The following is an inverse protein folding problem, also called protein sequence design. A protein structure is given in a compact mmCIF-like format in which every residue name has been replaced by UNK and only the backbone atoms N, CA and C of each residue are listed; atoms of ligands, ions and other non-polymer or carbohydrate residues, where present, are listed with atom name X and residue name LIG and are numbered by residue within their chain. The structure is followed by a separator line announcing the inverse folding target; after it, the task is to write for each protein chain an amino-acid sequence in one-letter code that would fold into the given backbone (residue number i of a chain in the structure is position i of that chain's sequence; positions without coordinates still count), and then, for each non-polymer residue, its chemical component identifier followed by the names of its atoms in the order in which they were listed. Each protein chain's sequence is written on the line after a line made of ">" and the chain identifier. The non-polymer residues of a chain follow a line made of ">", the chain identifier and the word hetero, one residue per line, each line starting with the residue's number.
data_IF_646807046420
#
_entry.id   IF_646807046420
#
_cell.length_a   1.000
_cell.length_b   1.000
_cell.length_c   1.000
_cell.angle_alpha   90.00
_cell.angle_beta   90.00
_cell.angle_gamma   90.00
#
_symmetry.space_group_name_H-M   'P 1'
#
loop_
_entity.id
_entity.type
_entity.pdbx_description
1 polymer ?
#
# COMPACT_ATOMS: atom_id res chain seq x y z
N UNK A 1 8.63 -16.11 23.36
CA UNK A 1 6.83 -15.97 23.72
C UNK A 1 6.75 -15.07 24.71
N UNK A 2 7.24 -15.45 26.06
CA UNK A 2 7.46 -14.22 27.27
C UNK A 2 7.77 -13.21 26.83
N UNK A 3 8.68 -12.81 25.92
CA UNK A 3 9.11 -11.31 25.47
C UNK A 3 8.22 -10.96 24.81
N UNK A 4 8.46 -11.35 23.31
CA UNK A 4 7.40 -11.48 22.00
C UNK A 4 6.12 -10.56 22.84
N UNK A 5 5.44 -11.32 23.66
CA UNK A 5 4.37 -10.58 23.85
C UNK A 5 4.26 -9.22 24.66
N UNK A 6 5.09 -8.93 25.35
CA UNK A 6 6.02 -7.82 26.33
C UNK A 6 6.01 -6.91 25.38
N UNK A 7 7.09 -7.30 24.05
CA UNK A 7 7.08 -6.43 23.12
C UNK A 7 5.55 -5.66 22.31
N UNK A 8 4.95 -6.82 21.86
CA UNK A 8 3.64 -6.33 21.56
C UNK A 8 2.81 -5.28 22.16
N UNK A 9 2.88 -6.17 23.45
CA UNK A 9 2.09 -5.16 24.68
C UNK A 9 2.44 -3.72 25.02
N UNK A 10 3.70 -3.44 24.77
CA UNK A 10 4.53 -2.07 24.87
C UNK A 10 4.18 -1.05 23.75
N UNK A 11 4.75 -1.85 22.50
CA UNK A 11 3.97 -1.36 21.09
C UNK A 11 2.75 -0.70 20.90
N UNK A 12 2.12 -1.77 21.35
CA UNK A 12 0.02 -1.01 21.68
C UNK A 12 0.21 -0.25 22.57
N UNK A 13 0.73 -0.26 23.54
CA UNK A 13 0.21 0.72 24.60
C UNK A 13 1.16 2.45 23.89
N UNK A 14 2.80 2.16 23.56
CA UNK A 14 3.16 3.52 22.93
C UNK A 14 2.02 4.06 21.67
N UNK A 15 1.57 3.09 20.48
CA UNK A 15 1.12 3.56 19.32
C UNK A 15 -0.49 4.13 20.20
N UNK A 16 -1.41 3.79 21.46
CA UNK A 16 -2.12 4.19 21.98
C UNK A 16 -2.05 5.94 22.50
N UNK A 17 -1.21 5.91 23.24
CA UNK A 17 -0.49 7.04 24.40
C UNK A 17 -0.21 7.97 22.71
N UNK A 18 0.14 7.93 22.02
CA UNK A 18 1.02 8.25 20.44
C UNK A 18 0.05 8.96 19.76
N UNK A 19 -0.62 8.26 19.56
CA UNK A 19 -1.38 8.44 17.97
C UNK A 19 -2.03 9.76 17.71
N UNK A 20 -2.24 10.17 18.45
CA UNK A 20 -2.45 11.66 18.14
C UNK A 20 -1.92 12.97 18.19
N UNK A 21 -1.00 12.49 18.83
CA UNK A 21 0.50 13.28 18.32
C UNK A 21 1.49 12.94 17.17
N UNK A 22 1.02 11.61 16.70
CA UNK A 22 2.11 11.36 15.70
C UNK A 22 0.75 11.71 14.48
N UNK A 23 -0.39 11.62 14.66
CA UNK A 23 -1.09 12.12 13.53
C UNK A 23 -0.93 13.28 13.17
N UNK A 24 -1.25 13.81 14.10
CA UNK A 24 -0.80 15.72 13.98
C UNK A 24 0.08 16.34 13.42
N UNK A 25 1.37 15.32 12.99
CA UNK A 25 2.73 15.50 13.09
C UNK A 25 2.63 14.89 11.53
N UNK A 26 2.10 13.88 10.94
CA UNK A 26 2.08 13.72 9.90
C UNK A 26 1.18 14.18 9.14
N UNK A 27 0.24 14.64 9.56
CA UNK A 27 -1.12 15.35 8.91
C UNK A 27 -0.80 17.15 9.21
N UNK A 28 0.04 17.68 9.23
CA UNK A 28 -0.10 18.95 9.41
C UNK A 28 -0.12 19.63 7.84
N UNK A 29 -1.51 20.56 8.43
CA UNK A 29 -2.23 21.37 7.36
C UNK A 29 -1.41 22.37 6.52
N UNK A 30 -0.49 22.49 7.46
CA UNK A 30 0.83 24.07 6.76
C UNK A 30 1.30 23.27 5.65
N UNK A 31 1.81 21.79 5.57
CA UNK A 31 2.37 21.16 4.80
C UNK A 31 0.85 20.57 3.69
N UNK A 32 0.32 19.87 3.87
CA UNK A 32 -1.18 19.42 3.60
C UNK A 32 -2.27 19.84 3.57
N UNK A 33 -2.57 20.75 2.25
CA UNK A 33 -3.69 21.99 2.38
C UNK A 33 -5.26 21.26 2.59
N UNK A 34 -6.23 21.45 3.26
CA UNK A 34 -7.57 21.09 2.60
C UNK A 34 -7.70 21.23 1.68
N UNK A 35 -8.29 20.29 1.13
CA UNK A 35 -9.11 20.66 -0.47
C UNK A 35 -10.63 20.11 -0.56
N UNK A 36 -10.73 21.33 -1.50
CA UNK A 36 -12.43 21.22 -2.07
C UNK A 36 -12.63 20.07 -2.91
N UNK A 37 -11.95 19.02 -3.38
CA UNK A 37 -12.10 17.84 -4.12
C UNK A 37 -11.00 16.65 -3.98
N UNK A 38 -10.77 16.45 -2.38
CA UNK A 38 -9.34 15.79 -2.32
C UNK A 38 -9.70 14.06 -2.88
N UNK A 39 -8.59 13.88 -3.39
CA UNK A 39 -8.64 12.25 -3.44
C UNK A 39 -7.72 11.16 -2.82
N UNK A 40 -8.92 10.24 -2.57
CA UNK A 40 -7.88 9.18 -1.92
C UNK A 40 -7.30 7.85 -2.66
N UNK A 41 -6.30 7.49 -2.84
CA UNK A 41 -5.35 6.62 -3.56
C UNK A 41 -4.96 5.51 -2.89
N UNK A 42 -5.28 4.43 -2.84
CA UNK A 42 -5.21 3.03 -2.23
C UNK A 42 -4.67 2.13 -3.01
N UNK A 43 -3.10 2.05 -2.86
CA UNK A 43 -1.80 1.60 -3.44
C UNK A 43 -2.66 -0.23 -3.22
N UNK A 44 -2.41 -1.19 -3.98
CA UNK A 44 -2.51 -2.27 -4.27
C UNK A 44 -1.68 -3.27 -4.87
N UNK A 45 -0.98 -4.34 -4.55
CA UNK A 45 -0.18 -5.18 -5.56
C UNK A 45 0.52 -5.84 -3.83
N UNK A 46 1.28 -7.42 -4.73
CA UNK A 46 2.38 -8.10 -3.97
C UNK A 46 3.46 -7.52 -3.12
N UNK A 47 3.93 -8.12 -2.49
CA UNK A 47 5.21 -7.13 -1.74
C UNK A 47 6.53 -7.44 -2.91
N UNK A 48 7.15 -6.22 -2.58
CA UNK A 48 7.81 -6.30 -4.35
C UNK A 48 7.40 -6.28 -5.49
N UNK A 49 6.81 -5.95 -5.10
CA UNK A 49 5.75 -5.30 -7.07
C UNK A 49 6.23 -4.33 -7.20
N UNK A 50 6.54 -3.52 -6.35
CA UNK A 50 7.33 -1.79 -6.47
C UNK A 50 6.53 -0.37 -6.06
N UNK A 51 5.27 -0.71 -5.36
CA UNK A 51 4.55 0.29 -5.11
C UNK A 51 5.04 1.50 -4.65
N UNK A 52 5.98 0.96 -3.70
CA UNK A 52 6.70 2.84 -3.19
C UNK A 52 7.12 3.31 -4.22
N UNK A 53 7.75 3.00 -5.23
CA UNK A 53 8.40 3.26 -6.67
C UNK A 53 7.41 4.41 -7.16
N UNK A 54 6.44 3.55 -7.56
CA UNK A 54 4.84 4.04 -7.90
C UNK A 54 4.59 5.22 -7.12
N UNK A 55 4.19 4.75 -6.35
CA UNK A 55 3.62 6.06 -5.32
C UNK A 55 4.75 7.46 -5.47
N UNK A 56 5.90 6.99 -5.07
CA UNK A 56 7.36 8.25 -4.97
C UNK A 56 6.87 8.91 -6.03
N UNK A 57 7.02 8.08 -7.31
CA UNK A 57 7.04 8.79 -8.81
C UNK A 57 5.67 9.40 -9.01
N UNK A 58 4.60 9.25 -8.46
CA UNK A 58 3.40 10.08 -8.80
C UNK A 58 3.04 11.57 -7.92
N UNK A 59 3.93 11.18 -6.98
CA UNK A 59 4.16 12.54 -6.15
C UNK A 59 5.12 13.82 -6.39
N UNK A 60 6.24 12.64 -7.05
CA UNK A 60 7.18 14.09 -8.00
C UNK A 60 6.81 14.53 -9.15
N UNK A 61 5.97 13.53 -9.95
CA UNK A 61 5.31 13.97 -10.95
C UNK A 61 4.15 15.42 -10.86
N UNK A 62 3.47 15.13 -9.89
CA UNK A 62 2.73 16.33 -9.07
C UNK A 62 3.47 17.36 -8.40
N UNK A 63 4.18 17.19 -7.89
CA UNK A 63 4.96 18.25 -7.22
C UNK A 63 5.90 19.10 -8.75
N UNK A 64 6.10 18.35 -9.25
CA UNK A 64 6.81 19.04 -10.77
C UNK A 64 5.99 19.59 -11.72
N UNK A 65 4.51 19.05 -11.81
CA UNK A 65 3.05 20.26 -12.46
C UNK A 65 3.34 20.97 -11.80
N UNK A 66 2.96 21.23 -10.15
CA UNK A 66 2.99 22.37 -9.49
C UNK A 66 3.71 23.47 -9.53
N UNK A 67 5.22 23.03 -9.87
CA UNK A 67 6.51 24.18 -9.92
C UNK A 67 6.44 24.45 -11.34
N UNK A 68 5.98 24.05 -12.71
CA UNK A 68 5.44 24.35 -13.69
C UNK A 68 4.24 25.59 -13.75
N UNK A 69 3.54 25.52 -12.96
CA UNK A 69 2.27 26.49 -12.47
C UNK A 69 0.69 25.88 -12.78
N UNK A 70 0.95 24.60 -13.08
CA UNK A 70 -0.38 24.27 -12.88
C UNK A 70 -1.24 24.43 -11.60
N UNK A 71 -2.43 25.33 -11.59
CA UNK A 71 -3.23 25.40 -10.62
C UNK A 71 -4.01 24.11 -10.50
N UNK A 72 -4.11 24.38 -9.00
CA UNK A 72 -5.25 23.19 -8.16
C UNK A 72 -4.59 21.93 -7.63
N UNK A 73 -3.59 21.75 -7.97
CA UNK A 73 -1.94 20.64 -7.11
C UNK A 73 -1.93 21.10 -5.84
N UNK A 74 -3.18 20.18 -5.08
CA UNK A 74 -2.54 20.23 -3.51
C UNK A 74 -1.53 19.18 -3.38
N UNK A 75 -0.35 19.53 -2.17
CA UNK A 75 0.24 18.10 -2.07
C UNK A 75 -0.46 17.49 -1.59
N UNK A 76 -0.10 16.06 -2.44
CA UNK A 76 -0.81 14.52 -1.42
C UNK A 76 0.11 13.84 -0.50
N UNK A 77 -0.13 13.40 0.50
CA UNK A 77 0.19 12.77 2.06
C UNK A 77 0.41 11.37 1.54
N UNK A 78 1.41 11.11 1.51
CA UNK A 78 2.32 9.46 1.38
C UNK A 78 2.55 8.56 2.54
N UNK A 79 1.40 7.95 2.97
CA UNK A 79 1.15 6.99 4.20
C UNK A 79 1.50 5.75 3.82
N UNK A 80 3.36 5.58 4.41
CA UNK A 80 3.44 3.97 3.76
C UNK A 80 3.43 3.51 5.85
N UNK A 81 2.58 2.54 5.76
CA UNK A 81 2.55 1.77 7.48
C UNK A 81 4.11 1.39 7.76
N UNK A 82 5.04 0.89 6.75
CA UNK A 82 6.30 0.46 7.53
C UNK A 82 6.92 1.90 8.00
N UNK A 83 6.84 2.69 7.37
CA UNK A 83 7.70 3.69 8.00
C UNK A 83 7.24 4.30 9.60
N UNK A 84 6.01 3.76 9.60
CA UNK A 84 5.54 4.02 11.44
C UNK A 84 6.11 3.23 12.09
N UNK A 85 6.86 1.70 11.95
CA UNK A 85 7.93 1.07 12.32
C UNK A 85 8.47 1.75 13.58
N UNK A 86 9.66 2.51 12.65
CA UNK A 86 10.72 2.87 13.22
C UNK A 86 10.31 3.97 14.76
N UNK A 87 8.80 4.13 14.23
CA UNK A 87 8.47 4.97 15.52
C UNK A 87 8.40 4.25 17.12
N UNK A 88 8.31 2.87 16.72
CA UNK A 88 8.14 1.99 17.80
C UNK A 88 8.77 1.79 18.43
N UNK A 89 9.21 1.92 19.91
CA UNK A 89 9.95 1.36 20.91
C UNK A 89 10.04 -0.78 20.69
N UNK A 90 11.42 -0.79 20.38
CA UNK A 90 11.57 -2.27 20.42
C UNK A 90 11.70 -2.44 19.25
N UNK A 91 11.33 -1.83 18.22
CA UNK A 91 11.44 -2.37 16.21
C UNK A 91 12.85 -2.15 16.24
N UNK A 92 13.37 -3.83 15.55
CA UNK A 92 14.94 -3.59 15.26
C UNK A 92 14.55 -3.97 13.59
N UNK A 93 13.45 -4.01 13.16
CA UNK A 93 13.46 -4.29 11.60
C UNK A 93 13.22 -5.97 11.54
N UNK A 94 13.72 -6.93 11.88
CA UNK A 94 13.72 -8.28 12.19
C UNK A 94 12.20 -8.57 12.40
N UNK A 95 11.95 -7.98 13.86
CA UNK A 95 11.09 -8.33 14.79
C UNK A 95 9.25 -7.72 14.14
N UNK A 96 9.56 -7.47 12.35
CA UNK A 96 8.45 -6.41 12.03
C UNK A 96 7.00 -7.05 12.08
N UNK A 97 7.13 -8.42 12.29
CA UNK A 97 5.28 -9.37 12.56
C UNK A 97 4.92 -9.04 14.15
N UNK A 98 5.76 -8.60 14.80
CA UNK A 98 5.32 -8.37 16.16
C UNK A 98 4.74 -6.99 16.42
N UNK A 99 4.57 -5.93 15.23
CA UNK A 99 4.08 -4.63 15.18
C UNK A 99 3.10 -4.24 14.31
N UNK A 100 2.45 -5.08 13.80
CA UNK A 100 1.19 -4.60 12.86
C UNK A 100 0.45 -4.13 13.91
N UNK A 101 -0.39 -4.79 14.96
CA UNK A 101 -1.22 -4.40 15.65
C UNK A 101 -0.98 -2.43 16.01
N UNK A 102 -0.40 -2.55 16.36
CA UNK A 102 0.34 -1.12 17.04
C UNK A 102 0.91 -0.17 15.65
N UNK A 103 0.73 -0.59 14.51
CA UNK A 103 1.19 -0.08 13.31
C UNK A 103 -0.29 0.50 12.71
N UNK A 104 -1.12 -0.72 13.04
CA UNK A 104 -2.46 -0.74 12.33
C UNK A 104 -3.30 0.97 13.34
N UNK A 105 -3.15 0.89 14.43
CA UNK A 105 -3.42 1.77 15.09
C UNK A 105 -2.85 3.38 15.10
N UNK A 106 -1.94 3.41 14.43
CA UNK A 106 -1.14 4.65 14.02
C UNK A 106 -2.16 4.91 12.99
N UNK A 107 -2.06 4.14 11.65
CA UNK A 107 -2.68 4.59 10.52
C UNK A 107 -4.05 4.60 10.52
N UNK A 108 -4.79 3.86 11.13
CA UNK A 108 -6.38 4.49 11.46
C UNK A 108 -6.15 5.78 12.12
N UNK A 109 -5.65 6.16 13.04
CA UNK A 109 -5.61 7.61 13.60
C UNK A 109 -5.22 8.74 12.81
N UNK A 110 -4.18 8.48 11.69
CA UNK A 110 -3.67 9.33 10.74
C UNK A 110 -5.11 9.29 9.43
N UNK A 111 -5.53 8.15 9.36
CA UNK A 111 -6.41 8.46 7.91
C UNK A 111 -7.95 8.98 8.74
N UNK A 112 -8.01 8.70 9.93
CA UNK A 112 -9.38 9.51 10.87
C UNK A 112 -9.14 10.95 10.55
N UNK A 113 -7.96 11.61 10.38
CA UNK A 113 -7.37 13.10 10.50
C UNK A 113 -7.37 13.46 8.94
N UNK A 114 -6.62 12.76 8.02
CA UNK A 114 -6.90 13.16 6.52
C UNK A 114 -7.76 13.40 6.10
N UNK A 115 -9.27 12.74 6.60
CA UNK A 115 -9.96 12.45 5.96
C UNK A 115 -11.30 13.67 6.31
N UNK A 116 -10.74 13.90 7.62
CA UNK A 116 -11.51 15.52 8.73
C UNK A 116 -10.85 16.52 8.17
N UNK A 117 -9.65 16.25 7.84
CA UNK A 117 -8.95 17.34 7.68
C UNK A 117 -9.09 17.88 6.07
N UNK A 118 -9.47 16.87 5.29
CA UNK A 118 -10.11 16.86 3.72
C UNK A 118 -8.34 17.28 2.82
N UNK A 119 -7.63 16.49 3.54
CA UNK A 119 -6.02 16.28 2.89
C UNK A 119 -6.26 15.14 1.09
N UNK A 120 -5.83 15.31 0.56
CA UNK A 120 -5.47 14.30 -0.66
C UNK A 120 -4.38 13.29 -0.06
N UNK A 121 -4.38 11.60 0.05
CA UNK A 121 -3.48 11.07 0.09
C UNK A 121 -3.37 9.80 -0.71
N UNK A 122 -1.59 9.22 -0.34
CA UNK A 122 -1.74 7.84 -1.54
C UNK A 122 -1.85 6.67 -0.05
N UNK A 123 -2.63 6.10 0.44
CA UNK A 123 -2.19 4.72 1.27
C UNK A 123 -0.91 4.09 0.60
N UNK A 124 0.09 3.56 0.87
CA UNK A 124 1.46 2.87 0.73
C UNK A 124 1.14 1.47 1.00
N UNK A 125 -0.32 0.76 1.05
CA UNK A 125 -0.32 -0.90 1.55
C UNK A 125 -0.07 -1.53 0.68
N UNK A 126 -0.19 -3.10 0.84
CA UNK A 126 -1.04 -4.36 0.10
C UNK A 126 -2.01 -4.30 -0.52
N UNK A 127 -3.08 -3.77 0.51
CA UNK A 127 -4.41 -3.82 0.49
C UNK A 127 -4.75 -4.92 0.52
N UNK A 128 -4.25 -6.23 1.28
CA UNK A 128 -4.31 -7.25 1.68
C UNK A 128 -5.36 -7.98 2.07
N UNK A 129 -6.28 -7.35 2.74
CA UNK A 129 -7.57 -7.78 3.49
C UNK A 129 -8.69 -6.72 3.08
N UNK A 130 -9.53 -7.45 2.57
CA UNK A 130 -10.94 -7.16 1.63
C UNK A 130 -11.75 -6.62 2.73
N UNK A 131 -11.86 -6.60 3.93
CA UNK A 131 -12.90 -6.21 4.95
C UNK A 131 -12.16 -4.69 5.46
N UNK A 132 -10.61 -4.68 5.30
CA UNK A 132 -9.98 -3.15 6.04
C UNK A 132 -9.95 -2.46 4.98
N UNK A 133 -9.78 -3.34 3.67
CA UNK A 133 -9.95 -2.01 2.38
C UNK A 133 -11.31 -1.36 1.63
N UNK A 134 -12.41 -2.44 1.99
CA UNK A 134 -13.63 -1.98 1.77
C UNK A 134 -14.02 -0.74 2.74
N UNK A 135 -13.58 -1.15 4.02
CA UNK A 135 -14.32 -0.18 5.13
C UNK A 135 -13.24 1.25 4.76
N UNK A 136 -11.93 0.70 4.31
CA UNK A 136 -11.47 2.58 3.99
C UNK A 136 -12.18 2.99 2.92
N UNK A 137 -12.42 2.62 1.44
CA UNK A 137 -12.87 2.75 0.82
C UNK A 137 -14.11 3.72 0.97
N UNK A 138 -15.17 2.87 1.90
CA UNK A 138 -16.56 3.50 2.40
C UNK A 138 -16.62 4.98 3.17
N UNK A 139 -15.24 4.32 4.06
CA UNK A 139 -15.12 5.89 4.16
C UNK A 139 -14.96 7.37 4.02
N UNK A 140 -13.66 6.45 2.75
CA UNK A 140 -13.56 8.12 1.74
C UNK A 140 -14.89 8.52 0.97
N UNK A 141 -15.56 7.35 0.36
CA UNK A 141 -16.83 7.73 -0.23
C UNK A 141 -17.64 8.68 0.30
N UNK A 142 -17.88 8.27 1.73
CA UNK A 142 -18.45 9.05 2.80
C UNK A 142 -18.57 10.11 3.03
N UNK A 143 -17.40 10.55 2.64
CA UNK A 143 -16.44 12.13 2.77
C UNK A 143 -16.80 13.04 1.52
N UNK A 144 -17.55 12.60 0.37
CA UNK A 144 -17.61 12.95 -0.92
C UNK A 144 -16.16 12.80 -1.72
N UNK A 145 -15.17 12.16 -1.42
CA UNK A 145 -14.04 12.01 -2.00
C UNK A 145 -13.97 10.99 -3.25
N UNK A 146 -13.16 11.57 -4.48
CA UNK A 146 -12.42 10.71 -5.21
C UNK A 146 -11.56 9.33 -4.80
N UNK A 147 -11.71 8.40 -5.13
CA UNK A 147 -10.85 7.08 -4.75
C UNK A 147 -11.02 6.31 -5.99
N UNK A 148 -9.04 6.15 -5.44
CA UNK A 148 -8.70 5.60 -6.60
C UNK A 148 -7.81 4.78 -6.42
N UNK A 149 -7.82 3.38 -7.16
CA UNK A 149 -6.98 2.20 -6.73
C UNK A 149 -5.93 2.07 -7.32
N UNK A 150 -4.73 2.29 -7.10
CA UNK A 150 -3.29 2.00 -7.92
C UNK A 150 -2.94 0.38 -7.63
N UNK A 151 -3.25 -0.49 -8.73
CA UNK A 151 -3.02 -1.53 -8.57
C UNK A 151 -1.67 -2.16 -9.26
N UNK A 152 -0.58 -2.40 -8.82
CA UNK A 152 0.83 -2.92 -9.47
C UNK A 152 0.92 -3.69 -9.49
N UNK A 153 1.21 -4.49 -10.39
CA UNK A 153 1.61 -5.90 -10.85
C UNK A 153 3.04 -6.02 -11.28
N UNK A 154 3.57 -7.11 -10.89
CA UNK A 154 5.00 -7.14 -11.17
C UNK A 154 5.14 -8.81 -11.53
N UNK A 155 5.49 -8.95 -12.63
CA UNK A 155 5.86 -10.73 -12.58
C UNK A 155 6.13 -11.71 -11.13
N UNK A 156 5.64 -12.42 -10.70
CA UNK A 156 6.09 -13.04 -9.57
C UNK A 156 7.36 -13.11 -9.24
N UNK A 157 8.22 -14.15 -10.27
CA UNK A 157 9.48 -14.00 -10.21
C UNK A 157 10.52 -12.97 -9.57
N UNK A 158 10.24 -11.31 -10.33
CA UNK A 158 10.83 -10.72 -9.58
C UNK A 158 10.64 -9.98 -8.76
N UNK A 159 9.16 -9.97 -8.23
CA UNK A 159 8.41 -9.63 -7.29
C UNK A 159 9.00 -10.03 -5.87
N UNK A 160 9.10 -11.54 -5.93
CA UNK A 160 10.06 -13.02 -4.93
C UNK A 160 11.35 -12.50 -4.92
N UNK A 161 12.49 -11.78 -6.23
CA UNK A 161 13.50 -11.26 -6.03
C UNK A 161 13.81 -10.21 -4.95
N UNK A 162 13.09 -8.99 -5.24
CA UNK A 162 13.03 -7.84 -4.55
C UNK A 162 12.72 -8.00 -3.24
N UNK A 163 11.97 -9.41 -2.33
CA UNK A 163 11.61 -9.69 -1.27
C UNK A 163 13.02 -10.38 -0.71
N UNK A 164 13.09 -11.03 -1.83
CA UNK A 164 14.90 -11.55 -0.64
C UNK A 164 15.83 -10.74 -0.99
N UNK A 165 15.74 -9.71 -1.71
CA UNK A 165 16.49 -8.79 -1.57
C UNK A 165 16.60 -7.94 -0.10
N UNK A 166 15.40 -7.33 -0.39
CA UNK A 166 14.77 -6.66 1.14
C UNK A 166 15.02 -7.54 2.28
N UNK A 167 14.87 -8.26 2.34
CA UNK A 167 15.23 -9.07 3.44
C UNK A 167 16.94 -9.00 3.34
N UNK A 168 17.42 -9.32 2.92
CA UNK A 168 18.73 -8.81 3.34
C UNK A 168 19.33 -7.76 3.69
N UNK A 169 18.74 -6.67 3.23
CA UNK A 169 19.09 -5.06 3.42
C UNK A 169 18.71 -4.84 4.56
N UNK A 170 16.98 -5.37 4.72
CA UNK A 170 16.64 -4.85 6.18
C UNK A 170 16.07 -5.30 7.34
N UNK A 171 16.38 -7.27 7.09
CA UNK A 171 16.10 -8.11 7.84
C UNK A 171 14.73 -8.43 7.56
N UNK A 172 13.64 -7.82 6.47
CA UNK A 172 12.37 -7.93 6.83
C UNK A 172 12.11 -9.68 6.32
N UNK A 173 11.72 -10.93 7.02
CA UNK A 173 11.34 -11.90 6.31
C UNK A 173 10.05 -11.87 6.23
N UNK A 174 9.70 -12.20 4.98
CA UNK A 174 8.49 -12.73 4.18
C UNK A 174 8.26 -14.23 3.76
N UNK A 175 7.81 -15.62 4.64
CA UNK A 175 8.03 -16.61 4.16
C UNK A 175 7.08 -16.87 2.69
N UNK A 176 7.64 -18.15 1.77
CA UNK A 176 7.22 -18.03 0.33
C UNK A 176 5.77 -18.31 0.07
N UNK A 177 5.11 -18.80 1.45
CA UNK A 177 3.97 -19.21 1.42
C UNK A 177 2.92 -18.25 1.81
N UNK A 178 3.57 -17.27 2.50
CA UNK A 178 2.80 -15.94 2.64
C UNK A 178 2.79 -14.80 1.71
N UNK A 179 3.92 -14.51 0.80
CA UNK A 179 4.34 -14.37 -0.24
C UNK A 179 3.25 -14.91 -1.65
N UNK A 180 3.01 -15.90 -1.67
CA UNK A 180 1.90 -16.21 -2.94
C UNK A 180 0.60 -16.16 -2.30
N UNK A 181 0.50 -16.42 -0.87
CA UNK A 181 -1.12 -16.08 -0.69
C UNK A 181 -1.02 -14.28 -1.16
N UNK A 182 -0.17 -13.45 -0.51
CA UNK A 182 -0.52 -12.10 -0.93
C UNK A 182 -0.81 -11.89 -2.05
N UNK A 183 0.25 -12.19 -2.99
CA UNK A 183 0.21 -12.40 -4.62
C UNK A 183 -1.30 -12.46 -5.05
N UNK A 184 -1.65 -13.60 -4.72
CA UNK A 184 -2.83 -13.77 -5.09
C UNK A 184 -4.30 -13.20 -4.52
N UNK A 185 -4.24 -13.36 -2.92
CA UNK A 185 -5.38 -12.23 -2.34
C UNK A 185 -5.28 -11.21 -2.56
N UNK A 186 -4.19 -10.24 -3.04
CA UNK A 186 -4.77 -9.07 -4.06
C UNK A 186 -5.33 -8.65 -5.16
N UNK A 187 -5.29 -9.79 -5.81
CA UNK A 187 -6.00 -9.87 -7.44
C UNK A 187 -7.36 -9.85 -7.06
N UNK A 188 -7.98 -11.11 -6.14
CA UNK A 188 -9.44 -11.13 -5.53
C UNK A 188 -10.13 -9.55 -4.68
N UNK A 189 -8.90 -9.42 -4.23
CA UNK A 189 -9.47 -8.13 -3.30
C UNK A 189 -9.73 -6.77 -3.89
N UNK A 190 -8.58 -6.90 -4.75
CA UNK A 190 -8.80 -5.27 -6.39
C UNK A 190 -10.12 -5.72 -7.28
N UNK A 191 -10.29 -7.19 -7.68
CA UNK A 191 -11.67 -7.46 -8.11
C UNK A 191 -12.80 -7.15 -7.56
N UNK A 192 -12.91 -7.68 -6.21
CA UNK A 192 -13.93 -7.54 -5.57
C UNK A 192 -14.21 -6.23 -5.25
N UNK A 193 -13.75 -5.09 -4.89
CA UNK A 193 -13.75 -3.61 -4.55
C UNK A 193 -14.56 -3.25 -5.76
N UNK A 194 -14.00 -3.48 -7.19
CA UNK A 194 -14.26 -2.94 -8.18
C UNK A 194 -16.12 -3.05 -8.61
N UNK A 195 -15.87 -4.68 -8.33
CA UNK A 195 -17.18 -5.54 -8.46
C UNK A 195 -18.35 -4.65 -7.51
N UNK A 196 -17.87 -4.43 -6.58
CA UNK A 196 -18.88 -4.02 -5.16
C UNK A 196 -19.12 -2.10 -5.23
N UNK A 197 -18.24 -1.64 -5.77
CA UNK A 197 -18.19 -0.15 -5.73
C UNK A 197 -18.58 0.47 -6.73
N UNK A 198 -18.21 -0.13 -8.10
CA UNK A 198 -18.23 0.02 -9.54
C UNK A 198 -18.11 1.33 -9.72
N UNK A 199 -18.29 2.26 -10.37
CA UNK A 199 -17.68 3.51 -11.07
C UNK A 199 -17.62 4.48 -10.03
N UNK A 200 -17.82 3.96 -8.45
CA UNK A 200 -17.40 5.11 -7.34
C UNK A 200 -15.78 5.21 -7.08
N UNK A 201 -15.46 4.24 -7.72
CA UNK A 201 -13.56 3.51 -7.50
C UNK A 201 -12.89 3.27 -9.22
N UNK A 202 -12.11 4.40 -9.08
CA UNK A 202 -11.21 4.09 -10.38
C UNK A 202 -10.21 3.45 -10.11
N UNK A 203 -10.05 2.30 -10.91
CA UNK A 203 -9.36 1.46 -10.56
C UNK A 203 -8.16 1.68 -11.95
N UNK A 204 -7.00 1.86 -11.87
CA UNK A 204 -5.48 1.56 -12.11
C UNK A 204 -4.77 0.98 -12.32
N UNK A 205 -3.86 0.00 -13.51
CA UNK A 205 -3.50 -1.10 -13.28
C UNK A 205 -1.87 -0.22 -14.14
N UNK A 206 -0.64 -0.87 -13.20
CA UNK A 206 0.26 -0.53 -13.48
C UNK A 206 1.00 -2.03 -13.79
N UNK A 207 1.30 -2.06 -15.36
CA UNK A 207 2.28 -3.36 -15.21
C UNK A 207 3.70 -2.91 -15.38
N UNK A 208 4.68 -3.14 -14.39
CA UNK A 208 6.16 -3.22 -14.34
C UNK A 208 6.66 -4.21 -15.22
N UNK A 209 7.43 -4.05 -16.15
CA UNK A 209 8.34 -4.08 -17.29
C UNK A 209 9.75 -5.39 -16.27
N UNK A 210 9.63 -6.48 -16.75
CA UNK A 210 10.96 -7.21 -16.50
C UNK A 210 12.33 -6.70 -16.80
N UNK A 211 12.26 -6.06 -18.27
CA UNK A 211 13.16 -5.14 -18.82
C UNK A 211 14.04 -3.78 -17.99
N UNK A 212 13.17 -3.47 -17.27
CA UNK A 212 13.41 -1.92 -16.80
C UNK A 212 12.84 -0.75 -17.85
N UNK A 213 12.34 -0.93 -19.04
CA UNK A 213 12.65 -0.36 -20.53
C UNK A 213 11.08 0.50 -20.44
N UNK A 214 9.79 -0.12 -19.93
CA UNK A 214 8.35 0.42 -19.87
C UNK A 214 7.59 -0.02 -18.47
N UNK A 215 6.59 1.23 -18.64
CA UNK A 215 6.04 0.79 -17.22
C UNK A 215 4.56 0.94 -18.34
N UNK A 216 3.27 -0.54 -17.93
CA UNK A 216 2.57 -0.14 -18.38
C UNK A 216 1.27 0.79 -17.99
N UNK A 217 0.56 1.36 -18.15
CA UNK A 217 -0.52 2.44 -17.41
C UNK A 217 -1.76 2.00 -18.30
N UNK A 218 -3.14 1.45 -17.41
CA UNK A 218 -4.14 1.18 -17.84
C UNK A 218 -4.88 2.35 -16.64
N UNK A 219 -5.89 2.71 -17.57
CA UNK A 219 -6.39 4.12 -16.34
C UNK A 219 -8.19 3.43 -16.27
N UNK A 220 -8.75 3.52 -15.14
CA UNK A 220 -10.13 3.22 -14.95
C UNK A 220 -10.66 1.78 -15.46
N UNK A 221 -9.88 0.33 -15.41
CA UNK A 221 -10.45 -0.59 -16.05
C UNK A 221 -11.58 -0.98 -15.08
N UNK A 222 -12.59 -1.49 -15.66
CA UNK A 222 -13.41 -2.71 -14.77
C UNK A 222 -12.79 -4.17 -14.47
N UNK A 223 -12.21 -4.82 -15.46
CA UNK A 223 -11.48 -6.05 -14.76
C UNK A 223 -9.90 -6.36 -15.26
N UNK A 224 -9.80 -6.40 -13.60
CA UNK A 224 -8.08 -6.86 -13.56
C UNK A 224 -7.66 -7.98 -14.83
N UNK A 225 -8.24 -8.63 -14.88
CA UNK A 225 -8.29 -10.02 -15.51
C UNK A 225 -8.36 -10.26 -16.91
N UNK A 226 -8.07 -8.36 -17.82
CA UNK A 226 -8.31 -8.37 -19.17
C UNK A 226 -7.01 -8.18 -19.37
N UNK A 227 -6.43 -7.84 -18.29
CA UNK A 227 -4.82 -6.72 -18.32
C UNK A 227 -3.84 -7.55 -17.87
N UNK A 228 -4.07 -8.99 -17.11
CA UNK A 228 -3.18 -9.71 -16.38
C UNK A 228 -2.31 -10.30 -17.49
N UNK A 229 -1.12 -10.13 -17.22
CA UNK A 229 0.11 -10.85 -18.62
C UNK A 229 -0.05 -12.21 -18.32
N UNK A 230 -0.26 -12.61 -16.87
CA UNK A 230 -0.69 -14.62 -16.76
C UNK A 230 -0.79 -14.31 -15.72
N UNK A 231 -1.75 -15.25 -15.15
CA UNK A 231 -2.42 -16.08 -14.28
C UNK A 231 -2.30 -17.44 -13.55
N UNK A 232 -2.04 -17.04 -12.57
CA UNK A 232 -1.23 -18.55 -11.39
C UNK A 232 -2.33 -19.44 -10.53
N UNK A 233 -2.25 -20.51 -10.69
CA UNK A 233 -2.46 -21.02 -8.60
C UNK A 233 -1.18 -21.07 -7.87
N UNK A 234 -2.06 -21.45 -6.85
CA UNK A 234 -0.45 -21.66 -5.71
C UNK A 234 0.11 -22.50 -6.40
N UNK A 235 0.08 -23.61 -6.70
CA UNK A 235 0.79 -24.79 -7.22
C UNK A 235 2.19 -24.01 -7.94
N UNK A 236 1.50 -23.25 -9.10
CA UNK A 236 2.04 -22.70 -10.28
C UNK A 236 3.27 -21.88 -9.74
N UNK A 237 2.63 -20.99 -8.67
CA UNK A 237 3.46 -19.97 -7.78
C UNK A 237 4.66 -20.86 -7.29
N UNK A 238 4.24 -21.84 -6.49
CA UNK A 238 5.31 -22.65 -5.66
C UNK A 238 6.77 -23.45 -6.68
N UNK A 239 6.13 -23.76 -7.89
CA UNK A 239 6.86 -24.68 -8.79
C UNK A 239 8.06 -23.54 -9.33
N UNK A 240 7.34 -22.33 -9.89
CA UNK A 240 7.80 -21.08 -10.50
C UNK A 240 9.06 -20.41 -9.30
N UNK A 241 8.66 -20.19 -8.38
CA UNK A 241 9.25 -20.11 -7.34
C UNK A 241 10.61 -20.81 -6.93
N UNK A 242 10.27 -21.94 -6.49
CA UNK A 242 11.41 -22.89 -6.20
C UNK A 242 12.10 -23.17 -7.15
N UNK A 243 11.79 -22.94 -8.66
CA UNK A 243 12.66 -23.32 -9.53
C UNK A 243 12.32 -25.04 -9.74
N UNK A 244 11.51 -25.21 -10.28
CA UNK A 244 10.83 -26.62 -10.42
C UNK A 244 10.63 -26.73 -11.87
N UNK A 245 11.11 -25.48 -12.84
CA UNK A 245 10.55 -25.66 -14.03
C UNK A 245 11.99 -25.23 -14.85
N UNK A 246 13.08 -25.76 -14.48
CA UNK A 246 14.56 -25.95 -14.87
C UNK A 246 14.87 -26.95 -15.35
N UNK A 247 14.18 -28.33 -15.81
CA UNK A 247 14.43 -29.19 -16.43
C UNK A 247 13.93 -29.85 -17.92
#
# INVERSE_FOLDING_TARGET
>A
MVDEEKIIANAVVFARRNKKRIARARTDTRRYEPEERPISIFMAGSPGAGKTEIAKEYVAALDELKAEGVDGLGNILRIDPDDLREELPGYTGDNSWLFQGAVSILVEKIHDLMLKQRQSFILDGTLASFDIASKNIARSLQKARDVQIFYVYQHPRLAWQFVCSREKVEGRHIPLEGFIRQFLDVQEVVSRIKRDFGEQVVLDMIIKNTDGTNQHWESDIDLIDAYLPERYTCEQLESLLTGEDET
#
